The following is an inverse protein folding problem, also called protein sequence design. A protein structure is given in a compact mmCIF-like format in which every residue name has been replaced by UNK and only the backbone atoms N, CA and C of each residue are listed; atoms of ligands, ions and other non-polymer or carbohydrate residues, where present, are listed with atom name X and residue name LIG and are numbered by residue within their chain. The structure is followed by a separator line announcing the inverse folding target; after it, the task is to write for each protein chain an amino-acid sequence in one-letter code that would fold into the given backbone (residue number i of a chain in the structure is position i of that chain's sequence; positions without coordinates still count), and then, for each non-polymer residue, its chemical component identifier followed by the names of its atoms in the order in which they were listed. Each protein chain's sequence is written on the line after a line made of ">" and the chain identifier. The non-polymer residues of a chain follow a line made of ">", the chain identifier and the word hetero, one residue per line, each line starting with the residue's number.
data_IF_820610760783
#
_entry.id   IF_820610760783
#
_cell.length_a   1.000
_cell.length_b   1.000
_cell.length_c   1.000
_cell.angle_alpha   90.00
_cell.angle_beta   90.00
_cell.angle_gamma   90.00
#
_symmetry.space_group_name_H-M   'P 1'
#
loop_
_entity.id
_entity.type
_entity.pdbx_description
1 polymer ?
#
# COMPACT_ATOMS: atom_id res chain seq x y z
N UNK A 1 36.96 15.97 -3.05
CA UNK A 1 36.54 14.81 -2.35
C UNK A 1 37.20 14.06 -3.12
N UNK A 2 37.80 13.12 -2.39
CA UNK A 2 38.30 11.44 -2.88
C UNK A 2 37.27 10.23 -2.97
N UNK A 3 36.83 10.00 -4.39
CA UNK A 3 36.03 8.73 -4.39
C UNK A 3 36.56 7.78 -3.64
N UNK A 4 35.26 6.85 -3.00
CA UNK A 4 35.28 5.54 -2.12
C UNK A 4 35.90 4.76 -3.10
N UNK A 5 36.69 3.89 -2.63
CA UNK A 5 37.21 2.78 -3.38
C UNK A 5 36.24 1.73 -3.58
N UNK A 6 35.31 1.38 -2.48
CA UNK A 6 34.14 0.59 -2.60
C UNK A 6 33.01 1.48 -2.74
N UNK A 7 31.85 0.75 -3.70
CA UNK A 7 30.22 2.02 -3.62
C UNK A 7 29.64 0.37 -3.55
N UNK A 8 28.55 0.92 -2.25
CA UNK A 8 27.60 -0.43 -2.02
C UNK A 8 26.19 0.30 -2.35
N UNK A 9 25.32 -0.31 -2.99
CA UNK A 9 23.98 0.01 -3.26
C UNK A 9 23.20 -0.82 -3.35
N UNK A 10 21.84 -0.51 -2.16
CA UNK A 10 21.14 -1.49 -1.43
C UNK A 10 19.79 -0.84 -2.84
N UNK A 11 19.16 -1.77 -3.21
CA UNK A 11 18.09 -1.59 -4.07
C UNK A 11 16.86 -2.77 -3.72
N UNK A 12 15.46 -2.70 -3.91
CA UNK A 12 14.36 -3.47 -3.99
C UNK A 12 13.94 -3.02 -4.64
N UNK A 13 13.15 -4.26 -6.52
CA UNK A 13 12.59 -3.51 -7.40
C UNK A 13 11.06 -3.43 -7.02
N UNK A 14 11.31 -4.26 -6.16
CA UNK A 14 9.26 -4.61 -5.49
C UNK A 14 9.00 -3.43 -4.77
N UNK A 15 9.72 -2.64 -4.26
CA UNK A 15 9.46 -1.42 -3.85
C UNK A 15 9.57 0.23 -4.57
N UNK A 16 9.70 0.20 -5.63
CA UNK A 16 9.32 0.97 -7.28
C UNK A 16 7.82 0.95 -7.48
N UNK A 17 7.62 2.63 -7.28
CA UNK A 17 5.76 3.00 -7.03
C UNK A 17 5.44 3.80 -8.25
N UNK A 18 6.48 4.22 -8.82
CA UNK A 18 6.20 5.35 -9.61
C UNK A 18 7.65 4.46 -11.20
N UNK A 19 6.94 4.51 -12.46
CA UNK A 19 7.30 4.63 -13.82
C UNK A 19 9.06 5.17 -13.67
N UNK A 20 8.93 6.49 -13.58
CA UNK A 20 10.52 7.53 -13.67
C UNK A 20 11.51 6.97 -12.40
N UNK A 21 11.24 5.83 -11.37
CA UNK A 21 12.09 5.43 -10.78
C UNK A 21 12.89 4.74 -11.06
N UNK A 22 14.37 5.37 -11.16
CA UNK A 22 15.07 4.45 -11.96
C UNK A 22 16.42 3.51 -11.21
N UNK A 23 15.79 3.06 -9.58
CA UNK A 23 16.42 2.12 -8.42
C UNK A 23 16.40 1.06 -8.82
N UNK A 24 17.02 0.26 -10.35
CA UNK A 24 16.91 -0.56 -10.64
C UNK A 24 18.17 -1.52 -11.05
N UNK A 25 18.12 -2.64 -11.13
CA UNK A 25 19.40 -3.43 -10.94
C UNK A 25 20.17 -3.10 -12.02
N UNK A 26 19.37 -3.15 -13.85
CA UNK A 26 20.01 -3.01 -14.87
C UNK A 26 20.86 -0.81 -14.48
N UNK A 27 20.19 -0.60 -14.05
CA UNK A 27 20.51 1.02 -13.89
C UNK A 27 22.24 1.12 -13.37
N UNK A 28 21.90 0.19 -11.97
CA UNK A 28 23.06 0.15 -11.12
C UNK A 28 24.35 -0.78 -11.87
N UNK A 29 24.21 -1.50 -12.40
CA UNK A 29 24.90 -2.17 -13.46
C UNK A 29 25.56 -0.93 -14.61
N UNK A 30 24.68 -0.67 -15.01
CA UNK A 30 24.93 0.10 -16.15
C UNK A 30 25.79 1.69 -15.83
N UNK A 31 25.57 1.66 -14.48
CA UNK A 31 26.58 3.02 -13.57
C UNK A 31 27.82 2.58 -13.41
N UNK A 32 27.77 1.55 -13.18
CA UNK A 32 29.32 0.49 -12.10
C UNK A 32 30.24 0.22 -13.63
N UNK A 33 30.16 0.46 -14.90
CA UNK A 33 30.85 -0.15 -15.77
C UNK A 33 31.51 -1.21 -15.36
N UNK A 34 32.20 -1.38 -14.20
CA UNK A 34 33.03 -2.71 -14.31
C UNK A 34 33.32 -3.15 -12.78
N UNK A 35 33.97 -4.05 -12.77
CA UNK A 35 33.79 -5.09 -11.49
C UNK A 35 32.46 -4.84 -10.31
N UNK A 36 31.43 -5.30 -10.58
CA UNK A 36 30.11 -5.53 -10.00
C UNK A 36 29.62 -6.96 -9.31
N UNK A 37 30.18 -6.95 -8.30
CA UNK A 37 29.88 -7.98 -7.28
C UNK A 37 28.60 -8.00 -6.93
N UNK A 38 27.28 -8.97 -7.08
CA UNK A 38 25.73 -8.81 -6.43
C UNK A 38 25.93 -10.21 -5.16
N UNK A 39 24.88 -9.40 -4.32
CA UNK A 39 24.59 -10.33 -3.09
C UNK A 39 23.21 -10.17 -3.09
N UNK A 40 22.85 -10.83 -2.80
CA UNK A 40 20.98 -11.36 -2.57
C UNK A 40 20.96 -11.26 -0.83
N UNK A 41 20.38 -10.55 -0.02
CA UNK A 41 19.88 -10.52 1.45
C UNK A 41 18.56 -11.59 1.59
N UNK A 42 19.28 -12.61 2.19
CA UNK A 42 17.94 -13.65 2.06
C UNK A 42 17.30 -13.18 3.62
N UNK A 43 17.73 -13.01 4.45
CA UNK A 43 17.45 -12.23 6.28
C UNK A 43 16.00 -11.55 6.10
N UNK A 44 14.55 -11.68 6.02
CA UNK A 44 14.18 -10.67 6.16
C UNK A 44 13.15 -10.74 7.82
N UNK A 45 14.18 -9.78 8.86
CA UNK A 45 14.13 -10.21 9.99
C UNK A 45 12.72 -9.97 10.90
N UNK A 46 12.03 -9.44 10.33
CA UNK A 46 10.70 -8.63 10.50
C UNK A 46 10.06 -8.57 9.71
N UNK A 47 9.75 -9.63 8.66
CA UNK A 47 8.80 -9.71 7.55
C UNK A 47 8.95 -10.89 7.09
N UNK A 48 8.57 -12.23 8.04
CA UNK A 48 8.72 -13.40 7.92
C UNK A 48 7.66 -14.15 6.74
N UNK A 49 6.62 -13.09 6.84
CA UNK A 49 5.31 -13.28 5.53
C UNK A 49 5.46 -12.63 4.41
N UNK A 50 6.71 -11.90 3.92
CA UNK A 50 7.20 -11.06 3.03
C UNK A 50 6.61 -12.32 1.62
N UNK A 51 7.40 -13.19 1.68
CA UNK A 51 7.57 -14.11 0.50
C UNK A 51 5.36 -14.88 0.11
N UNK A 52 5.09 -14.94 0.87
CA UNK A 52 3.61 -14.96 1.25
C UNK A 52 3.13 -14.41 0.50
N UNK A 53 3.23 -12.75 0.85
CA UNK A 53 2.64 -11.85 0.23
C UNK A 53 3.21 -11.79 -1.28
N UNK A 54 4.40 -12.36 -1.68
CA UNK A 54 4.85 -11.49 -3.12
C UNK A 54 4.05 -13.34 -4.10
N UNK A 55 3.58 -14.31 -3.23
CA UNK A 55 2.92 -15.42 -4.28
C UNK A 55 1.41 -14.92 -4.28
N UNK A 56 1.09 -14.37 -3.61
CA UNK A 56 -0.54 -13.70 -3.35
C UNK A 56 -0.20 -12.61 -4.33
N UNK A 57 0.21 -11.99 -4.43
CA UNK A 57 0.32 -10.86 -5.88
C UNK A 57 0.62 -10.91 -7.24
N UNK A 58 1.09 -12.56 -6.76
CA UNK A 58 1.51 -13.31 -8.24
C UNK A 58 0.30 -14.10 -8.79
N UNK A 59 -0.41 -14.00 -7.81
CA UNK A 59 -1.46 -15.25 -8.28
C UNK A 59 -1.50 -16.49 -7.45
N UNK A 60 -0.44 -16.90 -7.55
CA UNK A 60 0.09 -18.18 -7.04
C UNK A 60 -1.45 -18.62 -6.14
N UNK A 61 -1.34 -19.94 -5.74
CA UNK A 61 -1.82 -20.43 -4.73
C UNK A 61 -1.42 -20.35 -3.00
N UNK A 62 -1.46 -20.05 -2.66
CA UNK A 62 -1.71 -19.48 -0.91
C UNK A 62 -2.44 -19.77 0.09
N UNK A 63 -2.20 -19.94 1.25
CA UNK A 63 -2.99 -19.65 2.52
C UNK A 63 -2.64 -18.73 3.26
N UNK A 64 -3.69 -17.87 3.70
CA UNK A 64 -2.78 -16.52 4.82
C UNK A 64 -3.34 -16.93 6.23
N UNK A 65 -2.64 -17.53 7.05
CA UNK A 65 -2.59 -17.54 8.04
C UNK A 65 -3.31 -16.14 9.07
N UNK A 66 -5.01 -17.34 9.56
CA UNK A 66 -5.82 -15.92 10.01
C UNK A 66 -5.18 -15.49 11.39
N UNK A 67 -4.22 -16.43 12.05
CA UNK A 67 -3.59 -15.33 13.08
C UNK A 67 -2.90 -14.46 13.24
N UNK A 68 -2.39 -13.95 11.89
CA UNK A 68 -1.78 -12.95 11.11
C UNK A 68 -2.77 -11.86 10.07
N UNK A 69 -3.25 -12.71 9.63
CA UNK A 69 -4.03 -11.59 8.32
C UNK A 69 -5.50 -11.83 8.95
N UNK A 70 -6.23 -10.84 8.73
CA UNK A 70 -7.68 -10.57 9.66
C UNK A 70 -8.10 -9.94 8.08
N UNK A 71 -9.36 -10.71 7.13
CA UNK A 71 -9.97 -10.04 7.08
C UNK A 71 -11.40 -9.71 6.99
N UNK A 72 -12.10 -8.61 6.47
CA UNK A 72 -12.99 -7.70 7.44
C UNK A 72 -14.22 -7.80 6.57
N UNK A 73 -15.56 -8.09 6.40
CA UNK A 73 -16.43 -7.61 5.67
C UNK A 73 -17.06 -5.98 5.56
N UNK A 74 -16.55 -5.57 6.79
CA UNK A 74 -16.90 -4.15 7.22
C UNK A 74 -16.04 -3.29 7.75
N UNK A 75 -15.68 -1.90 7.23
CA UNK A 75 -15.01 -1.73 7.44
C UNK A 75 -14.65 -0.71 8.96
N UNK A 76 -16.19 -0.67 9.21
CA UNK A 76 -16.44 -0.37 11.07
C UNK A 76 -15.83 -1.45 12.12
N UNK A 77 -15.61 -2.93 11.61
CA UNK A 77 -15.30 -3.64 12.35
C UNK A 77 -13.92 -3.80 12.17
N UNK A 78 -13.25 -3.86 11.07
CA UNK A 78 -11.94 -3.52 10.93
C UNK A 78 -11.42 -2.29 12.02
N UNK A 79 -12.17 -1.07 12.29
CA UNK A 79 -11.37 -0.14 12.03
C UNK A 79 -11.27 -0.95 14.74
N UNK A 80 -12.41 -0.88 14.28
CA UNK A 80 -12.61 -1.06 16.03
C UNK A 80 -11.88 -2.55 16.34
N UNK A 81 -11.25 -3.75 15.71
CA UNK A 81 -10.65 -4.65 15.69
C UNK A 81 -8.91 -3.83 16.23
N UNK A 82 -8.90 -3.10 15.70
CA UNK A 82 -7.42 -2.00 15.78
C UNK A 82 -7.21 -1.43 16.98
N UNK A 83 -8.49 -0.44 16.88
CA UNK A 83 -8.35 0.50 18.15
C UNK A 83 -8.41 -0.13 19.37
N UNK A 84 -8.66 -1.12 20.01
CA UNK A 84 -8.29 -1.72 21.10
C UNK A 84 -6.72 -2.20 21.58
N UNK A 85 -6.08 -2.36 20.48
CA UNK A 85 -4.70 -2.95 20.42
C UNK A 85 -3.82 -2.05 21.28
N UNK A 86 -3.25 -3.00 22.00
CA UNK A 86 -2.21 -2.13 22.47
C UNK A 86 -0.68 -2.39 21.52
N UNK A 87 0.20 -1.39 21.18
CA UNK A 87 0.82 -0.85 20.09
C UNK A 87 0.76 -0.15 19.14
N UNK A 88 1.81 0.40 18.38
CA UNK A 88 1.59 1.46 17.11
C UNK A 88 0.54 0.95 16.02
N UNK A 89 -0.21 1.61 15.73
CA UNK A 89 -1.27 1.69 14.47
C UNK A 89 -0.99 2.40 13.41
N UNK A 90 -1.43 1.60 12.21
CA UNK A 90 -1.34 2.20 11.13
C UNK A 90 -3.04 2.07 10.46
N UNK A 91 -3.38 2.80 9.62
CA UNK A 91 -4.24 2.92 8.36
C UNK A 91 -3.79 2.79 7.11
N UNK A 92 -3.59 1.83 6.04
CA UNK A 92 -2.95 2.30 4.43
C UNK A 92 -4.36 1.95 4.05
N UNK A 93 -4.75 3.17 3.05
CA UNK A 93 -5.17 2.79 2.00
C UNK A 93 -4.46 2.64 0.32
N UNK A 94 -5.70 2.35 -0.30
CA UNK A 94 -4.91 2.45 -1.72
C UNK A 94 -5.70 3.89 -2.22
N UNK A 95 -4.51 3.72 -2.99
CA UNK A 95 -4.90 5.25 -3.63
C UNK A 95 -6.13 5.39 -4.66
N UNK A 96 -7.05 5.33 -4.45
CA UNK A 96 -8.34 5.22 -5.03
C UNK A 96 -9.34 5.94 -4.74
N UNK A 97 -10.90 6.37 -5.51
CA UNK A 97 -11.68 7.32 -4.62
C UNK A 97 -11.51 9.17 -4.65
N UNK A 98 -10.26 9.00 -4.45
CA UNK A 98 -10.24 10.50 -3.97
C UNK A 98 -8.75 10.92 -4.03
N UNK A 99 -8.38 12.08 -4.50
CA UNK A 99 -7.21 12.87 -4.86
C UNK A 99 -6.24 13.18 -4.18
N UNK A 100 -6.68 13.59 -2.95
CA UNK A 100 -5.71 14.59 -1.66
C UNK A 100 -5.76 16.05 -2.87
N UNK A 101 -5.91 16.89 -1.72
CA UNK A 101 -5.72 18.41 -1.86
C UNK A 101 -4.89 19.08 -0.74
N UNK A 102 -2.97 18.92 -0.97
CA UNK A 102 -2.38 19.35 0.05
C UNK A 102 -1.99 21.17 0.16
N UNK A 103 -2.91 21.55 -0.76
CA UNK A 103 -3.32 23.14 -0.36
C UNK A 103 -4.42 23.73 0.29
N UNK A 104 -5.36 22.90 0.58
CA UNK A 104 -6.03 23.04 1.21
C UNK A 104 -6.68 21.64 2.06
N UNK A 105 -6.43 21.73 3.48
CA UNK A 105 -6.49 20.66 4.06
C UNK A 105 -7.98 20.39 4.43
N UNK A 106 -9.00 21.17 4.27
CA UNK A 106 -10.57 21.22 4.47
C UNK A 106 -11.19 20.84 3.64
N UNK A 107 -10.62 20.47 2.42
CA UNK A 107 -10.70 20.20 0.95
C UNK A 107 -11.38 18.91 1.05
N UNK A 108 -13.05 18.76 0.46
CA UNK A 108 -13.62 17.48 0.31
C UNK A 108 -12.95 16.47 -0.29
N UNK A 109 -11.80 16.51 -1.42
CA UNK A 109 -10.47 15.72 -1.92
C UNK A 109 -10.15 15.08 -0.77
N UNK A 110 -10.01 15.77 0.50
CA UNK A 110 -9.01 14.63 1.11
C UNK A 110 -9.83 13.91 2.10
N UNK A 111 -11.18 13.67 1.87
CA UNK A 111 -11.57 12.25 2.37
C UNK A 111 -11.06 10.84 1.76
N UNK A 112 -10.77 10.19 2.39
CA UNK A 112 -10.50 8.86 1.70
C UNK A 112 -11.78 7.73 1.83
N UNK A 113 -12.06 8.03 3.55
CA UNK A 113 -13.18 6.94 3.68
C UNK A 113 -14.02 8.20 4.21
N UNK A 114 -15.12 7.82 3.44
CA UNK A 114 -16.55 8.37 3.97
C UNK A 114 -17.69 9.01 2.53
N UNK A 115 -18.57 9.60 2.99
CA UNK A 115 -19.61 10.20 2.09
C UNK A 115 -19.81 11.22 2.45
N UNK A 116 -20.29 12.49 0.77
CA UNK A 116 -19.98 11.87 0.30
C UNK A 116 -18.71 12.00 -0.38
N UNK A 117 -18.32 10.87 -1.44
CA UNK A 117 -16.53 10.81 -2.20
C UNK A 117 -16.95 11.66 -3.37
N UNK A 118 -15.44 12.07 -4.22
CA UNK A 118 -15.67 12.75 -5.27
C UNK A 118 -15.93 12.00 -6.55
N UNK A 119 -15.83 10.54 -6.05
CA UNK A 119 -15.96 9.73 -7.17
C UNK A 119 -17.37 8.99 -6.98
N UNK A 120 -18.30 9.68 -6.68
CA UNK A 120 -19.44 9.17 -6.29
C UNK A 120 -19.51 7.96 -5.88
N UNK A 121 -18.67 6.87 -5.18
CA UNK A 121 -18.72 6.03 -4.25
C UNK A 121 -19.14 5.98 -2.87
N UNK A 122 -20.59 4.98 -3.17
CA UNK A 122 -21.20 5.15 -2.28
C UNK A 122 -21.15 4.23 -0.88
N UNK A 123 -20.19 3.15 -0.98
CA UNK A 123 -20.18 1.90 -0.05
C UNK A 123 -19.97 2.55 1.41
N UNK A 124 -19.49 3.70 1.32
CA UNK A 124 -19.25 4.35 2.82
C UNK A 124 -20.75 5.20 3.58
N UNK A 125 -21.58 4.98 3.09
CA UNK A 125 -22.98 5.78 2.88
C UNK A 125 -23.38 5.69 3.72
N UNK A 126 -23.98 6.15 4.88
CA UNK A 126 -24.57 5.87 6.03
C UNK A 126 -23.63 5.14 6.98
N UNK A 127 -22.59 5.13 6.91
CA UNK A 127 -21.30 4.38 7.47
C UNK A 127 -21.04 5.79 8.92
N UNK A 128 -21.56 7.09 8.61
CA UNK A 128 -21.10 8.10 9.75
C UNK A 128 -19.91 8.22 9.63
N UNK A 129 -18.40 7.83 8.75
CA UNK A 129 -17.40 7.61 8.68
C UNK A 129 -16.74 8.72 8.17
N UNK A 130 -15.87 9.77 8.28
CA UNK A 130 -14.59 10.27 7.66
C UNK A 130 -13.35 10.14 8.21
N UNK A 131 -12.81 9.68 7.40
CA UNK A 131 -10.89 9.23 7.31
C UNK A 131 -10.56 10.15 6.23
N UNK A 132 -9.37 10.92 6.48
CA UNK A 132 -9.18 11.78 5.55
C UNK A 132 -7.43 11.22 5.25
N UNK A 133 -6.49 11.32 4.03
CA UNK A 133 -5.28 11.51 3.60
C UNK A 133 -4.44 11.97 4.71
N UNK A 134 -3.47 10.98 5.27
CA UNK A 134 -2.49 12.65 6.06
C UNK A 134 -1.50 13.12 4.56
N UNK A 135 -1.94 14.64 5.14
CA UNK A 135 -1.29 15.06 3.92
C UNK A 135 0.15 16.08 4.14
N UNK A 136 0.62 15.92 5.61
CA UNK A 136 2.02 16.79 6.03
C UNK A 136 3.00 15.94 6.01
N UNK A 137 3.99 15.75 5.40
CA UNK A 137 5.22 15.10 5.06
C UNK A 137 6.03 15.27 6.22
N UNK A 138 6.24 16.54 6.56
CA UNK A 138 7.21 17.11 7.72
C UNK A 138 6.36 17.06 9.22
N UNK A 139 5.00 16.91 9.16
CA UNK A 139 4.80 17.20 10.55
C UNK A 139 3.69 16.57 10.97
N UNK A 140 2.77 15.88 9.85
CA UNK A 140 1.90 14.73 10.18
C UNK A 140 2.54 13.02 10.19
N UNK A 141 2.95 12.84 8.71
CA UNK A 141 3.99 11.78 8.80
C UNK A 141 5.00 11.19 9.85
N UNK A 142 5.69 11.99 10.82
CA UNK A 142 6.62 11.67 11.83
C UNK A 142 5.86 11.27 13.02
N UNK A 143 4.86 12.01 13.03
CA UNK A 143 4.00 11.58 14.29
C UNK A 143 3.19 10.47 14.22
N UNK A 144 2.80 10.34 13.06
CA UNK A 144 1.68 9.27 12.70
C UNK A 144 2.47 7.37 13.02
N UNK A 145 3.73 7.85 12.15
CA UNK A 145 4.60 6.53 12.67
C UNK A 145 5.44 6.43 13.54
N UNK A 146 5.49 7.30 14.35
CA UNK A 146 6.21 7.18 15.87
C UNK A 146 5.27 6.53 16.57
N UNK A 147 3.94 6.54 16.08
CA UNK A 147 2.75 6.39 17.31
C UNK A 147 2.09 7.54 18.31
N UNK A 148 2.47 8.94 17.85
CA UNK A 148 2.60 9.94 18.73
C UNK A 148 0.79 10.85 18.28
N UNK A 149 0.44 9.86 17.20
CA UNK A 149 -0.98 10.43 16.41
C UNK A 149 -2.02 10.07 17.55
N UNK A 150 -3.02 11.03 18.06
CA UNK A 150 -3.83 10.68 19.27
C UNK A 150 -4.94 9.63 18.70
N UNK A 151 -5.12 9.78 17.76
CA UNK A 151 -6.28 9.02 16.35
C UNK A 151 -5.80 8.81 15.40
N UNK A 152 -5.00 7.64 15.60
CA UNK A 152 -3.93 7.01 14.12
C UNK A 152 -5.18 6.06 12.98
N UNK A 153 -6.52 6.19 13.28
CA UNK A 153 -7.48 5.58 12.08
C UNK A 153 -8.45 6.52 12.02
N UNK A 154 -8.77 8.08 12.44
CA UNK A 154 -9.33 9.23 11.63
C UNK A 154 -8.12 9.34 10.58
N UNK A 155 -7.02 9.05 10.41
CA UNK A 155 -6.32 9.15 8.95
C UNK A 155 -5.71 8.21 8.18
N UNK A 156 -5.70 8.24 6.99
CA UNK A 156 -4.88 7.25 6.23
C UNK A 156 -3.23 7.24 5.98
N UNK A 157 -2.87 6.41 5.66
CA UNK A 157 -1.57 6.58 4.67
C UNK A 157 -1.82 6.37 3.13
N UNK A 158 -1.41 6.54 2.42
CA UNK A 158 -1.51 6.29 0.74
C UNK A 158 -0.28 5.46 1.05
N UNK A 159 0.21 4.59 -0.09
CA UNK A 159 1.05 3.66 -0.02
C UNK A 159 2.50 4.53 -0.30
N UNK A 160 2.80 5.85 -1.16
CA UNK A 160 3.40 6.43 -0.74
C UNK A 160 3.98 6.71 0.41
N UNK A 161 3.35 7.24 1.38
CA UNK A 161 3.76 7.61 2.39
C UNK A 161 3.78 6.25 3.93
N UNK A 162 3.69 5.20 3.24
CA UNK A 162 3.76 4.05 4.16
C UNK A 162 5.20 3.26 3.93
N UNK A 163 5.74 3.85 2.84
CA UNK A 163 7.13 3.26 2.38
C UNK A 163 8.06 3.51 3.45
N UNK A 164 9.07 2.57 3.41
CA UNK A 164 10.03 2.85 5.28
C UNK A 164 9.73 2.76 6.21
N UNK A 165 8.41 2.69 6.84
CA UNK A 165 7.79 3.25 7.88
C UNK A 165 6.85 1.24 8.25
N UNK A 166 7.39 1.09 9.48
CA UNK A 166 6.44 -0.31 10.09
C UNK A 166 5.02 0.31 11.32
N UNK A 167 4.28 -0.34 11.80
CA UNK A 167 3.49 -0.57 12.98
C UNK A 167 2.72 -1.81 13.48
N UNK A 168 2.52 -2.10 14.53
CA UNK A 168 1.98 -3.54 15.10
C UNK A 168 0.95 -3.74 14.15
N UNK A 169 0.10 -3.20 14.48
CA UNK A 169 -1.22 -3.37 13.79
C UNK A 169 -1.24 -2.50 12.58
N UNK A 170 -2.14 -3.30 11.65
CA UNK A 170 -1.68 -2.06 10.15
C UNK A 170 -3.74 -2.31 9.77
N UNK A 171 -3.95 -1.72 9.76
CA UNK A 171 -5.38 -1.49 8.64
C UNK A 171 -4.55 -1.18 7.22
N UNK A 172 -5.47 -2.25 6.24
CA UNK A 172 -5.13 -1.74 4.96
C UNK A 172 -6.52 -1.99 4.01
N UNK A 173 -6.64 -1.00 3.45
CA UNK A 173 -8.11 -0.81 2.66
C UNK A 173 -7.83 -1.05 1.44
N UNK A 174 -8.08 -2.16 0.74
CA UNK A 174 -7.37 -2.34 -0.23
C UNK A 174 -9.07 -2.10 -1.73
N UNK A 175 -8.26 -1.12 -2.29
CA UNK A 175 -8.88 -0.46 -3.19
C UNK A 175 -9.64 -1.29 -4.54
N UNK A 176 -10.23 -0.82 -5.51
CA UNK A 176 -11.47 -0.73 -6.62
C UNK A 176 -10.25 -1.14 -7.74
N UNK A 177 -8.80 -0.74 -7.52
CA UNK A 177 -7.56 -0.58 -8.66
C UNK A 177 -6.93 -1.69 -9.05
N UNK A 178 -6.92 -3.03 -7.72
CA UNK A 178 -6.13 -4.15 -7.94
C UNK A 178 -7.19 -5.43 -7.77
N UNK A 179 -8.43 -5.78 -8.87
CA UNK A 179 -9.46 -6.67 -8.46
C UNK A 179 -9.11 -7.81 -8.54
N UNK A 180 -9.99 -9.26 -7.94
CA UNK A 180 -10.14 -10.11 -8.42
C UNK A 180 -10.72 -11.38 -9.60
N UNK A 181 -10.44 -11.94 -10.22
CA UNK A 181 -11.36 -12.31 -11.48
C UNK A 181 -10.89 -13.66 -12.10
N UNK A 182 -10.62 -14.54 -11.15
CA UNK A 182 -9.71 -15.66 -11.46
C UNK A 182 -8.12 -15.33 -11.87
N UNK A 183 -8.04 -14.50 -11.85
CA UNK A 183 -6.23 -13.43 -11.76
C UNK A 183 -6.65 -12.26 -11.07
N UNK A 184 -5.32 -11.60 -10.71
CA UNK A 184 -5.51 -10.02 -10.96
C UNK A 184 -5.47 -8.83 -11.65
N UNK A 185 -6.22 -8.06 -11.67
CA UNK A 185 -6.65 -7.47 -13.04
C UNK A 185 -6.81 -5.91 -12.59
N UNK A 186 -6.01 -5.14 -13.01
CA UNK A 186 -5.77 -3.79 -12.90
C UNK A 186 -7.59 -3.24 -13.53
N UNK A 187 -8.21 -2.42 -12.56
CA UNK A 187 -9.39 -1.46 -12.78
C UNK A 187 -8.77 0.13 -12.57
N UNK A 188 -8.77 0.56 -13.57
CA UNK A 188 -8.39 2.05 -13.91
C UNK A 188 -9.29 3.26 -13.44
N UNK A 189 -10.56 2.63 -13.28
CA UNK A 189 -11.89 3.99 -13.08
C UNK A 189 -11.45 4.20 -11.65
N UNK A 190 -11.02 3.62 -10.62
CA UNK A 190 -10.99 4.38 -9.10
C UNK A 190 -9.63 5.27 -9.13
N UNK A 191 -8.85 4.84 -10.01
CA UNK A 191 -7.52 5.40 -9.81
C UNK A 191 -7.21 6.71 -9.90
N UNK A 192 -7.07 7.72 -8.71
CA UNK A 192 -6.58 9.30 -8.57
C UNK A 192 -5.58 8.97 -8.42
N UNK A 193 -4.49 8.60 -8.21
CA UNK A 193 -2.86 8.67 -8.08
C UNK A 193 -2.25 9.66 -8.98
N UNK A 194 -1.65 10.61 -8.88
CA UNK A 194 -1.02 11.86 -9.73
C UNK A 194 0.22 11.81 -9.61
N UNK A 195 1.26 11.01 -8.31
CA UNK A 195 2.49 11.11 -7.60
C UNK A 195 3.65 10.68 -9.31
N UNK A 196 4.30 11.61 -8.92
CA UNK A 196 5.22 11.83 -10.16
C UNK A 196 5.00 12.93 -10.97
N UNK A 197 3.79 13.32 -11.17
CA UNK A 197 3.50 14.06 -12.57
C UNK A 197 2.39 13.43 -13.35
N UNK A 198 1.09 13.55 -13.73
CA UNK A 198 0.20 13.20 -14.46
C UNK A 198 0.75 12.24 -15.99
N UNK A 199 1.85 12.23 -16.24
CA UNK A 199 1.82 11.06 -16.92
C UNK A 199 2.73 10.03 -16.94
N UNK A 200 3.08 10.03 -15.46
CA UNK A 200 3.41 8.96 -14.55
C UNK A 200 2.43 8.17 -13.86
N UNK A 201 1.28 8.54 -13.43
CA UNK A 201 0.16 8.62 -13.14
C UNK A 201 -0.20 7.17 -13.25
N UNK A 202 -0.70 6.04 -12.11
CA UNK A 202 -0.77 4.65 -12.83
C UNK A 202 -2.17 4.64 -14.07
N UNK A 203 -3.05 5.60 -13.84
CA UNK A 203 -4.20 5.72 -14.53
C UNK A 203 -3.72 6.13 -15.91
N UNK A 204 -2.59 6.89 -16.23
CA UNK A 204 -1.75 7.04 -17.66
C UNK A 204 -0.99 5.39 -18.23
N UNK A 205 -0.19 4.88 -17.45
CA UNK A 205 0.41 4.11 -17.54
C UNK A 205 -0.47 3.02 -17.86
N UNK A 206 -1.57 2.31 -17.28
CA UNK A 206 -2.53 1.03 -17.58
C UNK A 206 -3.03 1.29 -18.87
N UNK A 207 -3.40 2.72 -19.43
CA UNK A 207 -3.64 3.38 -20.91
C UNK A 207 -2.63 2.81 -21.68
N UNK A 208 -1.35 2.64 -21.38
CA UNK A 208 -0.13 2.47 -22.07
C UNK A 208 0.00 1.14 -21.99
N UNK A 209 0.50 0.70 -21.26
CA UNK A 209 1.09 -0.83 -20.72
C UNK A 209 0.39 -1.60 -19.60
N UNK A 210 -0.74 -1.93 -19.77
CA UNK A 210 -1.59 -2.98 -18.69
C UNK A 210 -0.89 -3.41 -17.51
N UNK A 211 0.49 -4.18 -18.30
CA UNK A 211 1.39 -5.24 -17.33
C UNK A 211 2.35 -4.35 -16.54
N UNK A 212 2.87 -3.01 -16.74
CA UNK A 212 3.58 -2.06 -16.25
C UNK A 212 2.80 -2.02 -15.04
N UNK A 213 1.08 -1.62 -14.93
CA UNK A 213 0.78 -1.35 -14.22
C UNK A 213 0.64 -2.05 -13.22
N UNK A 214 0.17 -3.44 -13.84
CA UNK A 214 -0.35 -4.32 -12.72
C UNK A 214 0.85 -4.79 -11.88
N UNK A 215 2.20 -4.85 -12.94
CA UNK A 215 3.69 -4.79 -11.87
C UNK A 215 3.59 -3.70 -10.64
N UNK A 216 3.27 -2.38 -11.03
CA UNK A 216 3.42 -1.14 -9.57
C UNK A 216 2.41 -1.13 -8.91
N UNK A 217 0.92 -1.75 -9.51
CA UNK A 217 -0.27 -2.09 -8.61
C UNK A 217 0.67 -3.63 -7.20
N UNK A 218 1.01 -4.28 -7.82
CA UNK A 218 1.38 -5.43 -6.99
C UNK A 218 2.76 -5.05 -6.34
N UNK A 219 3.70 -3.88 -6.43
CA UNK A 219 4.53 -3.69 -5.55
C UNK A 219 3.91 -2.41 -4.75
N UNK A 220 2.66 -1.80 -4.92
CA UNK A 220 2.21 -1.09 -3.52
C UNK A 220 1.59 -2.02 -2.97
N UNK A 221 0.64 -2.96 -3.75
CA UNK A 221 0.04 -3.89 -2.23
C UNK A 221 0.86 -4.28 -1.49
N UNK A 222 2.07 -5.12 -2.50
CA UNK A 222 3.43 -5.29 -1.49
C UNK A 222 3.65 -4.67 -0.31
N UNK A 223 4.17 -3.42 -0.44
CA UNK A 223 4.47 -2.25 0.51
C UNK A 223 3.03 -2.66 1.47
N UNK A 224 1.79 -2.01 1.44
CA UNK A 224 1.26 -2.08 2.11
C UNK A 224 1.02 -3.39 2.98
N UNK A 225 0.26 -4.75 2.68
CA UNK A 225 0.86 -5.46 3.13
C UNK A 225 1.78 -5.99 3.83
N UNK A 226 3.11 -5.20 4.05
CA UNK A 226 4.57 -5.60 4.25
C UNK A 226 4.50 -4.72 5.72
N UNK A 227 3.66 -4.06 6.00
CA UNK A 227 3.73 -2.84 7.25
C UNK A 227 3.54 -2.97 8.17
N UNK A 228 2.85 -4.48 8.69
CA UNK A 228 2.54 -4.74 9.76
C UNK A 228 3.79 -5.98 10.31
N UNK A 229 3.46 -5.47 11.75
CA UNK A 229 4.45 -6.04 12.23
C UNK A 229 4.24 -7.50 13.32
N UNK A 230 2.68 -7.42 13.55
CA UNK A 230 2.06 -8.40 14.56
C UNK A 230 0.72 -8.56 13.87
N UNK A 231 -0.02 -7.83 13.38
CA UNK A 231 -1.55 -8.28 12.62
C UNK A 231 -1.68 -6.97 11.55
N UNK A 232 -2.01 -7.61 10.36
CA UNK A 232 -2.56 -6.91 8.95
C UNK A 232 -3.89 -7.34 9.09
N UNK A 233 -4.70 -6.49 9.28
CA UNK A 233 -6.51 -6.12 9.02
C UNK A 233 -6.70 -5.31 7.75
N UNK A 234 -7.69 -6.52 6.57
CA UNK A 234 -7.58 -6.02 5.51
C UNK A 234 -8.89 -6.13 5.43
N UNK A 235 -9.77 -4.51 4.88
CA UNK A 235 -11.01 -4.61 4.16
C UNK A 235 -10.78 -4.17 2.98
N UNK A 236 -12.03 -4.56 2.13
CA UNK A 236 -11.72 -4.64 0.17
C UNK A 236 -13.11 -3.73 0.12
N UNK A 237 -13.22 -3.13 -1.15
CA UNK A 237 -13.61 -2.52 -1.23
C UNK A 237 -14.75 -3.36 -2.91
N UNK A 238 -14.06 -4.25 -3.23
CA UNK A 238 -14.75 -5.02 -4.20
C UNK A 238 -14.77 -6.58 -3.74
N UNK A 239 -16.23 -6.79 -3.82
CA UNK A 239 -16.98 -7.87 -3.10
C UNK A 239 -16.13 -9.21 -3.54
N UNK A 240 -15.91 -9.41 -5.10
CA UNK A 240 -15.59 -10.81 -5.81
C UNK A 240 -14.04 -10.97 -4.92
N UNK A 241 -13.08 -9.80 -5.05
CA UNK A 241 -12.17 -9.61 -4.48
C UNK A 241 -11.67 -10.19 -2.82
N UNK A 242 -13.03 -9.61 -2.14
CA UNK A 242 -13.27 -9.72 -0.32
C UNK A 242 -13.31 -11.13 -0.07
N UNK A 243 -14.16 -11.86 -1.02
CA UNK A 243 -14.50 -13.57 -1.09
C UNK A 243 -13.47 -14.15 -1.54
N UNK A 244 -12.83 -13.95 -2.50
CA UNK A 244 -11.49 -14.26 -2.47
C UNK A 244 -10.10 -14.65 -1.69
N UNK A 245 -10.08 -13.47 -0.95
CA UNK A 245 -9.09 -13.09 0.30
C UNK A 245 -9.62 -14.14 1.07
N UNK A 246 -11.06 -13.83 1.88
CA UNK A 246 -11.78 -14.97 3.10
C UNK A 246 -11.70 -15.86 2.11
N UNK A 247 -11.75 -16.77 1.04
CA UNK A 247 -11.32 -18.31 1.12
C UNK A 247 -10.01 -18.70 1.31
N UNK A 248 -9.42 -17.46 1.24
CA UNK A 248 -7.59 -18.04 1.24
C UNK A 248 -7.20 -17.85 2.59
N UNK A 249 -8.04 -16.92 3.40
CA UNK A 249 -7.83 -17.09 4.77
C UNK A 249 -8.05 -18.07 5.66
N UNK A 250 -6.99 -18.35 5.78
CA UNK A 250 -7.25 -20.16 7.01
C UNK A 250 -6.77 -19.86 8.57
N UNK A 251 -7.47 -20.57 9.68
CA UNK A 251 -6.78 -20.93 10.94
C UNK A 251 -5.53 -22.24 10.23
N UNK A 252 -4.40 -22.20 10.60
CA UNK A 252 -3.74 -23.02 9.92
C UNK A 252 -4.09 -24.73 10.54
#
# INVERSE_FOLDING_TARGET
>A
MKRARVKVYFYDEEQILVEDEEGREKNFINLANENVEKRTLTGAFRMPYADLIRKLLKGDNVTLPSSFFKVHDHIDKMLDSIRNKNGKKALICAFTESEGDRDNVNSPKNIRIGYPLQSSFDLYKNKNLKITWLMNEKTEYPKYWSGEFKDPLSRCSCVYGAQGFEADYVGVVWGRDLVWRGKWVVNTSPITDNVGGKQYSLKVIAKKNVQKALELLRNRYYIMLTRGIREVHIFVEDDMTREYLKSITRSP
#
